data_IF_694364870159
#
_entry.id   IF_694364870159
#
_cell.length_a   1.000
_cell.length_b   1.000
_cell.length_c   1.000
_cell.angle_alpha   90.00
_cell.angle_beta   90.00
_cell.angle_gamma   90.00
#
_symmetry.space_group_name_H-M   'P 1'
#
loop_
_entity.id
_entity.type
_entity.pdbx_description
1 polymer ?
#
# COMPACT_ATOMS: atom_id res chain seq x y z
N UNK A 1 -18.27 26.62 -6.80
CA UNK A 1 -16.19 26.60 -5.88
C UNK A 1 -15.65 25.50 -7.33
N UNK A 2 -14.41 25.98 -7.14
CA UNK A 2 -13.40 24.98 -8.46
C UNK A 2 -13.09 23.97 -7.96
N UNK A 3 -12.89 23.15 -7.68
CA UNK A 3 -12.06 21.61 -8.01
C UNK A 3 -10.59 21.57 -8.57
N UNK A 4 -10.16 20.72 -8.07
CA UNK A 4 -8.38 20.61 -8.33
C UNK A 4 -7.93 19.20 -7.97
N UNK A 5 -7.59 18.76 -8.66
CA UNK A 5 -6.72 17.03 -8.57
C UNK A 5 -5.85 17.18 -7.30
N UNK A 6 -6.13 16.30 -5.93
CA UNK A 6 -5.42 16.01 -5.15
C UNK A 6 -5.94 16.80 -4.22
N UNK A 7 -7.37 17.62 -3.97
CA UNK A 7 -7.53 18.48 -2.84
C UNK A 7 -8.58 17.63 -1.75
N UNK A 8 -8.50 16.38 -2.07
CA UNK A 8 -9.03 14.97 -1.48
C UNK A 8 -8.57 13.86 -0.70
N UNK A 9 -7.46 13.98 -0.86
CA UNK A 9 -6.02 12.51 -0.07
C UNK A 9 -6.76 12.77 1.01
N UNK A 10 -7.27 12.80 1.88
CA UNK A 10 -7.62 12.57 3.36
C UNK A 10 -9.03 11.54 3.22
N UNK A 11 -10.13 11.88 2.41
CA UNK A 11 -11.27 10.71 1.73
C UNK A 11 -10.28 10.09 0.93
N UNK A 12 -9.45 10.04 0.20
CA UNK A 12 -9.29 8.74 -0.74
C UNK A 12 -8.62 7.83 -0.19
N UNK A 13 -7.90 8.17 1.29
CA UNK A 13 -7.10 7.21 1.81
C UNK A 13 -8.16 6.70 3.15
N UNK A 14 -7.18 7.16 4.30
CA UNK A 14 -8.22 6.80 5.61
C UNK A 14 -9.10 7.76 6.45
N UNK A 15 -9.15 8.54 5.90
CA UNK A 15 -10.30 9.21 6.46
C UNK A 15 -10.21 10.15 7.61
N UNK A 16 -8.47 10.43 8.32
CA UNK A 16 -7.86 11.11 9.51
C UNK A 16 -7.58 9.67 10.47
N UNK A 17 -8.02 8.60 10.00
CA UNK A 17 -7.10 7.66 11.24
C UNK A 17 -5.40 7.28 10.93
N UNK A 18 -4.88 7.72 9.67
CA UNK A 18 -3.59 7.32 9.63
C UNK A 18 -2.74 8.17 8.92
N UNK A 19 -1.66 8.91 9.76
CA UNK A 19 -0.94 9.61 9.22
C UNK A 19 -0.51 9.90 7.22
N UNK A 20 -0.80 11.06 6.98
CA UNK A 20 -0.74 11.03 5.33
C UNK A 20 0.64 11.78 5.36
N UNK A 21 1.86 11.30 4.09
CA UNK A 21 3.11 12.02 3.90
C UNK A 21 2.89 13.30 2.75
N UNK A 22 1.58 13.37 2.73
CA UNK A 22 1.11 15.13 1.51
C UNK A 22 0.86 14.38 0.05
N UNK A 23 1.46 12.89 -0.57
CA UNK A 23 1.19 12.94 -1.67
C UNK A 23 0.06 13.10 -2.31
N UNK A 24 -0.56 13.77 -3.21
CA UNK A 24 -1.60 13.06 -4.20
C UNK A 24 -1.77 11.65 -4.89
N UNK A 25 -3.03 11.31 -5.45
CA UNK A 25 -2.40 9.83 -6.29
C UNK A 25 -3.02 10.24 -7.41
N UNK A 26 -4.21 10.64 -7.49
CA UNK A 26 -4.73 11.01 -9.06
C UNK A 26 -4.19 11.87 -10.11
N UNK A 27 -3.93 11.40 -10.97
CA UNK A 27 -3.02 12.28 -12.40
C UNK A 27 -1.70 11.50 -12.44
N UNK A 28 -1.01 11.15 -11.60
CA UNK A 28 0.38 10.15 -11.46
C UNK A 28 0.21 8.74 -11.83
N UNK A 29 1.67 8.64 -12.40
CA UNK A 29 1.88 7.26 -13.08
C UNK A 29 2.46 6.44 -11.92
N UNK A 30 2.84 5.17 -12.20
CA UNK A 30 2.73 4.46 -10.77
C UNK A 30 4.56 3.96 -10.53
N UNK A 31 4.85 4.46 -11.39
CA UNK A 31 6.56 5.46 -11.39
C UNK A 31 6.80 6.48 -10.10
N UNK A 32 5.55 7.12 -9.73
CA UNK A 32 5.57 8.55 -8.76
C UNK A 32 4.74 7.17 -6.85
N UNK A 33 6.17 7.69 -6.60
CA UNK A 33 6.17 6.68 -5.11
C UNK A 33 4.97 7.03 -4.19
N UNK A 34 4.51 8.75 -4.77
CA UNK A 34 3.41 9.25 -3.88
C UNK A 34 2.32 8.02 -3.73
N UNK A 35 1.66 7.15 -5.09
CA UNK A 35 0.50 6.58 -5.78
C UNK A 35 1.66 5.14 -4.68
N UNK A 36 2.53 4.26 -5.45
CA UNK A 36 3.20 3.10 -5.71
C UNK A 36 3.46 2.91 -4.00
N UNK A 37 4.49 3.34 -3.82
CA UNK A 37 4.47 3.69 -1.96
C UNK A 37 3.35 3.55 -1.16
N UNK A 38 2.65 4.70 -1.34
CA UNK A 38 1.28 4.26 -0.41
C UNK A 38 0.27 3.02 -0.99
N UNK A 39 0.40 2.45 -1.67
CA UNK A 39 -0.35 1.48 -2.24
C UNK A 39 0.62 -0.12 -1.71
N UNK A 40 1.67 0.38 -1.68
CA UNK A 40 2.88 -0.80 -1.45
C UNK A 40 2.42 -0.78 0.09
N UNK A 41 2.65 0.21 1.05
CA UNK A 41 2.16 0.30 2.22
C UNK A 41 1.12 0.01 3.02
N UNK A 42 -0.25 0.41 2.18
CA UNK A 42 -1.51 -0.17 2.14
C UNK A 42 -1.50 -2.23 1.96
N UNK A 43 -0.83 -2.49 0.96
CA UNK A 43 -0.68 -4.12 0.83
C UNK A 43 0.01 -4.69 2.12
N UNK A 44 1.26 -4.47 2.56
CA UNK A 44 1.62 -4.64 3.39
C UNK A 44 1.04 -4.61 4.61
N UNK A 45 0.23 -3.32 5.38
CA UNK A 45 -0.54 -3.42 6.71
C UNK A 45 -1.19 -3.80 6.86
N UNK A 46 -2.05 -4.36 5.10
CA UNK A 46 -3.27 -4.88 4.96
C UNK A 46 -2.74 -6.84 5.66
N UNK A 47 -1.55 -7.34 4.70
CA UNK A 47 -0.87 -8.80 5.33
C UNK A 47 -0.71 -9.11 6.32
N UNK A 48 -0.63 -7.57 6.83
CA UNK A 48 0.50 -7.77 8.31
C UNK A 48 -1.01 -8.08 9.57
N UNK A 49 -1.76 -7.23 9.18
CA UNK A 49 -3.36 -7.39 10.04
C UNK A 49 -3.77 -9.05 9.80
N UNK A 50 -3.89 -9.25 8.41
CA UNK A 50 -4.80 -10.94 7.89
C UNK A 50 -3.78 -11.81 8.41
N UNK A 51 -2.24 -11.77 8.47
CA UNK A 51 -1.23 -12.53 9.38
C UNK A 51 -1.59 -13.04 10.71
N UNK A 52 -2.36 -11.80 11.19
CA UNK A 52 -2.61 -11.57 12.79
C UNK A 52 -1.36 -11.18 13.84
N UNK A 53 -0.34 -10.90 13.04
CA UNK A 53 0.58 -9.90 13.42
C UNK A 53 0.32 -9.02 14.46
N UNK A 54 -0.91 -8.41 14.32
CA UNK A 54 -1.45 -7.23 14.97
C UNK A 54 -2.86 -7.20 14.68
N UNK A 55 -3.70 -6.48 15.56
CA UNK A 55 -4.83 -6.15 15.56
C UNK A 55 -5.06 -4.96 14.14
N UNK A 56 -4.15 -3.56 14.63
CA UNK A 56 -4.02 -2.64 14.05
C UNK A 56 -2.86 -2.17 13.37
N UNK A 57 -2.26 -1.89 12.72
CA UNK A 57 -0.93 -1.27 11.76
C UNK A 57 -0.60 -0.02 10.88
N UNK A 58 0.44 0.58 11.28
CA UNK A 58 0.55 1.66 10.17
C UNK A 58 1.70 1.27 9.90
N UNK A 59 2.25 1.80 8.49
CA UNK A 59 3.79 1.60 7.77
C UNK A 59 3.73 2.68 6.68
N UNK A 60 5.06 2.98 7.74
CA UNK A 60 5.69 4.57 6.98
C UNK A 60 6.66 3.93 6.01
N UNK A 61 6.72 4.66 4.28
CA UNK A 61 7.83 4.24 3.86
C UNK A 61 8.56 5.81 3.35
N UNK A 62 9.52 6.08 3.35
CA UNK A 62 10.62 7.49 2.82
C UNK A 62 11.51 6.97 2.03
N UNK A 63 11.35 7.86 0.69
CA UNK A 63 12.25 7.76 -0.57
C UNK A 63 13.35 8.83 -0.66
N UNK A 64 13.78 8.88 -0.87
CA UNK A 64 15.17 9.79 -1.53
C UNK A 64 15.17 10.14 -3.08
N UNK A 65 14.71 11.63 -3.37
CA UNK A 65 14.81 11.54 -4.97
C UNK A 65 16.26 11.17 -6.11
N UNK A 66 15.41 9.53 -6.78
CA UNK A 66 16.38 8.94 -7.66
C UNK A 66 17.38 7.80 -6.76
N UNK A 67 16.71 7.29 -5.40
CA UNK A 67 17.18 6.19 -4.42
C UNK A 67 16.14 4.92 -4.73
N UNK A 68 16.64 3.43 -5.17
CA UNK A 68 15.16 3.10 -5.76
C UNK A 68 14.74 2.16 -3.89
N UNK A 69 16.05 2.64 -3.12
CA UNK A 69 15.75 1.78 -1.82
C UNK A 69 14.98 2.76 -1.03
N UNK A 70 13.85 2.85 -0.40
CA UNK A 70 13.32 3.12 0.37
C UNK A 70 14.60 3.68 2.02
N UNK A 71 14.74 4.76 2.06
CA UNK A 71 15.41 5.62 3.26
C UNK A 71 14.93 5.14 4.29
N UNK A 72 13.45 5.33 4.66
CA UNK A 72 12.70 4.52 6.05
C UNK A 72 11.87 3.51 5.41
N UNK A 73 11.63 2.31 6.59
CA UNK A 73 10.20 1.63 6.84
C UNK A 73 10.14 1.75 7.90
N UNK A 74 9.12 1.76 8.90
CA UNK A 74 8.80 2.48 10.09
C UNK A 74 7.41 1.39 10.11
N UNK A 75 7.38 0.68 11.24
CA UNK A 75 6.33 -0.34 11.49
C UNK A 75 5.64 0.46 12.88
N UNK A 76 4.38 0.58 13.07
CA UNK A 76 3.62 1.22 14.22
C UNK A 76 2.55 0.17 14.63
N UNK A 77 2.15 -0.82 15.72
CA UNK A 77 1.23 -1.54 15.95
C UNK A 77 -0.02 -1.10 16.58
N UNK A 78 0.43 0.06 17.24
CA UNK A 78 0.06 0.99 17.74
C UNK A 78 -0.75 0.02 19.49
N UNK A 79 0.62 -0.77 20.08
CA UNK A 79 0.06 -2.22 21.18
C UNK A 79 -0.19 -3.10 21.06
N UNK A 80 -0.86 -3.02 19.82
CA UNK A 80 -1.94 -4.49 19.18
C UNK A 80 -0.79 -5.58 18.47
N UNK A 81 0.15 -5.57 18.47
CA UNK A 81 0.87 -6.89 17.79
C UNK A 81 1.01 -8.19 18.48
N UNK A 82 1.19 -8.86 18.29
CA UNK A 82 1.45 -10.66 18.74
C UNK A 82 2.91 -10.65 19.41
N UNK A 83 3.48 -9.69 18.53
CA UNK A 83 5.14 -9.40 18.86
C UNK A 83 5.94 -8.37 18.85
N UNK A 84 6.70 -7.60 19.54
CA UNK A 84 7.40 -6.42 18.79
C UNK A 84 7.26 -5.98 17.78
N UNK A 85 7.05 -5.05 17.48
CA UNK A 85 7.13 -3.51 16.18
C UNK A 85 8.34 -4.21 15.31
N UNK A 86 9.75 -4.00 15.96
CA UNK A 86 10.71 -4.07 15.32
C UNK A 86 10.83 -5.87 14.53
N UNK A 87 10.38 -7.00 15.23
CA UNK A 87 10.17 -7.61 14.44
C UNK A 87 9.08 -7.90 13.30
N UNK A 88 7.83 -7.18 13.88
CA UNK A 88 7.06 -7.02 12.31
C UNK A 88 8.16 -6.37 11.09
N UNK A 89 8.78 -5.45 11.72
CA UNK A 89 9.35 -4.29 10.61
C UNK A 89 10.46 -4.84 9.96
N UNK A 90 11.21 -6.18 10.79
CA UNK A 90 12.19 -7.51 10.48
C UNK A 90 11.21 -8.02 9.03
N UNK A 91 10.06 -8.60 9.37
CA UNK A 91 9.59 -9.77 9.00
C UNK A 91 9.02 -8.67 6.78
N UNK A 92 8.62 -7.86 7.41
CA UNK A 92 8.07 -6.68 6.92
C UNK A 92 9.19 -6.47 5.50
N UNK A 93 10.29 -6.43 6.25
CA UNK A 93 11.23 -6.28 5.19
C UNK A 93 11.91 -7.33 4.31
N UNK A 94 11.97 -8.55 5.10
CA UNK A 94 12.06 -9.63 4.32
C UNK A 94 11.26 -10.32 3.21
N UNK A 95 9.79 -9.84 3.66
CA UNK A 95 8.80 -10.23 2.83
C UNK A 95 8.60 -9.25 1.50
N UNK A 96 8.47 -7.91 1.71
CA UNK A 96 7.91 -6.91 0.96
C UNK A 96 9.27 -6.20 0.10
N UNK A 97 9.36 -6.22 -0.86
CA UNK A 97 10.35 -5.83 -1.78
C UNK A 97 9.71 -4.22 -2.05
N UNK A 98 9.92 -2.94 -1.51
CA UNK A 98 9.48 -1.54 -1.70
C UNK A 98 10.25 -0.96 -2.88
N UNK A 99 10.97 -1.42 -3.38
CA UNK A 99 11.80 -0.95 -4.38
C UNK A 99 10.96 -0.30 -5.50
N UNK A 100 10.09 0.70 -6.04
CA UNK A 100 9.81 1.32 -6.87
C UNK A 100 9.11 0.18 -8.40
N UNK A 101 10.39 -0.15 -8.92
CA UNK A 101 10.03 -1.19 -9.86
C UNK A 101 9.11 -2.53 -9.39
N UNK A 102 9.84 -2.82 -8.26
CA UNK A 102 9.10 -4.18 -7.47
C UNK A 102 8.08 -3.83 -7.35
N UNK A 103 7.34 -2.76 -6.47
CA UNK A 103 5.89 -2.70 -6.54
C UNK A 103 5.18 -2.40 -7.63
N UNK A 104 5.64 -2.12 -8.63
CA UNK A 104 4.95 -1.95 -10.21
C UNK A 104 4.86 -3.12 -10.96
N UNK A 105 6.01 -4.07 -10.66
CA UNK A 105 5.57 -5.12 -11.52
C UNK A 105 4.77 -6.75 -10.29
N UNK A 106 5.01 -6.36 -9.16
CA UNK A 106 4.15 -7.76 -8.19
C UNK A 106 3.07 -7.12 -8.69
N UNK A 107 2.59 -5.97 -8.05
CA UNK A 107 1.01 -5.18 -8.00
C UNK A 107 0.60 -4.85 -9.82
N UNK A 108 1.71 -5.47 -10.77
CA UNK A 108 0.50 -4.96 -12.57
C UNK A 108 0.64 -3.48 -12.40
N UNK A 109 0.95 -2.67 -11.74
CA UNK A 109 0.68 -1.39 -11.67
C UNK A 109 0.93 -0.90 -13.04
N UNK A 110 1.34 -1.55 -14.11
CA UNK A 110 1.25 -0.71 -15.13
C UNK A 110 -0.22 -1.45 -16.50
N UNK A 111 -1.26 -0.70 -16.11
CA UNK A 111 -2.64 -1.46 -16.57
C UNK A 111 -3.67 -0.80 -16.25
N UNK A 112 -4.82 -0.47 -16.84
CA UNK A 112 -5.67 0.90 -16.83
C UNK A 112 -6.65 0.41 -15.44
N UNK A 113 -5.90 0.88 -14.31
CA UNK A 113 -6.81 0.28 -13.22
C UNK A 113 -7.33 1.85 -12.67
N UNK A 114 -6.73 2.57 -13.03
CA UNK A 114 -6.52 3.73 -11.94
C UNK A 114 -8.02 4.44 -11.77
N UNK A 115 -9.10 4.75 -13.35
CA UNK A 115 -10.24 5.34 -12.83
C UNK A 115 -11.22 5.41 -11.84
N UNK A 116 -11.34 3.68 -11.50
CA UNK A 116 -12.29 3.43 -10.66
C UNK A 116 -11.71 4.38 -8.99
N UNK A 117 -10.94 4.55 -9.22
CA UNK A 117 -10.02 4.48 -7.96
C UNK A 117 -10.02 6.18 -7.50
N UNK A 118 -10.34 7.28 -8.36
CA UNK A 118 -10.56 8.57 -8.24
C UNK A 118 -12.13 9.11 -7.62
N UNK A 119 -12.60 7.87 -6.70
CA UNK A 119 -13.79 8.44 -6.14
C UNK A 119 -14.10 7.24 -5.24
N UNK A 120 -14.43 7.54 -3.68
CA UNK A 120 -14.86 6.63 -3.07
C UNK A 120 -14.04 5.89 -2.39
N UNK A 121 -12.86 6.17 -2.10
CA UNK A 121 -11.43 5.79 -1.57
C UNK A 121 -10.95 5.10 -2.95
N UNK A 122 -9.36 5.10 -2.20
CA UNK A 122 -8.70 4.25 -3.15
C UNK A 122 -8.02 2.71 -2.04
N UNK A 123 -8.52 2.70 -1.18
CA UNK A 123 -8.61 1.62 0.15
C UNK A 123 -9.52 1.05 0.26
N UNK A 124 -9.73 -0.38 0.72
CA UNK A 124 -11.11 -0.86 1.64
C UNK A 124 -12.11 -1.61 0.91
N UNK A 125 -11.91 -1.14 -0.83
CA UNK A 125 -12.29 -2.03 -1.87
C UNK A 125 -11.58 -3.16 -1.92
N UNK A 126 -13.00 -4.01 -2.32
CA UNK A 126 -12.22 -6.09 -2.52
C UNK A 126 -11.29 -5.95 -4.02
N UNK A 127 -10.54 -6.23 -4.22
CA UNK A 127 -9.79 -6.85 -5.16
C UNK A 127 -10.86 -7.44 -6.42
N UNK A 128 -10.96 -6.66 -7.57
CA UNK A 128 -12.13 -7.30 -8.52
C UNK A 128 -11.74 -7.18 -10.09
N UNK A 129 -11.59 -8.03 -10.59
CA UNK A 129 -11.20 -8.57 -12.00
C UNK A 129 -11.95 -8.14 -13.10
N UNK A 130 -11.82 -7.34 -13.43
CA UNK A 130 -12.54 -6.29 -14.95
C UNK A 130 -11.94 -6.53 -16.53
N UNK A 131 -12.97 -6.08 -17.31
CA UNK A 131 -12.56 -6.17 -18.45
C UNK A 131 -12.58 -4.38 -18.33
N UNK A 132 -11.48 -3.82 -19.27
CA UNK A 132 -11.17 -2.55 -19.68
C UNK A 132 -10.70 -2.54 -20.48
N UNK A 133 -11.17 -1.39 -21.64
CA UNK A 133 -10.59 -1.74 -23.05
C UNK A 133 -10.49 -2.33 -23.65
N UNK A 134 -10.65 -3.83 -23.44
CA UNK A 134 -10.83 -5.01 -24.13
C UNK A 134 -9.27 -5.98 -23.29
N UNK A 135 -8.94 -5.26 -22.31
CA UNK A 135 -7.92 -6.11 -21.45
C UNK A 135 -8.84 -6.46 -20.02
N UNK A 136 -8.06 -8.15 -19.38
CA UNK A 136 -8.86 -8.40 -18.66
C UNK A 136 -7.68 -7.76 -17.47
N UNK A 137 -7.82 -6.75 -16.27
CA UNK A 137 -7.23 -6.20 -15.29
C UNK A 137 -7.76 -6.45 -13.91
N UNK A 138 -6.79 -6.20 -13.28
CA UNK A 138 -7.44 -6.24 -11.80
C UNK A 138 -7.60 -5.20 -11.11
N UNK A 139 -8.63 -4.93 -10.46
CA UNK A 139 -8.69 -3.52 -9.96
C UNK A 139 -8.60 -3.60 -8.39
N UNK A 140 -7.98 -2.51 -7.63
CA UNK A 140 -7.58 -2.94 -6.41
C UNK A 140 -6.78 -3.71 -5.47
N UNK A 141 -5.36 -4.49 -6.83
CA UNK A 141 -3.90 -5.41 -6.21
C UNK A 141 -3.80 -5.51 -4.97
N UNK A 142 -3.97 -4.26 -4.78
CA UNK A 142 -3.06 -3.85 -3.02
C UNK A 142 -4.02 -4.18 -2.16
N UNK A 143 -5.02 -4.56 -2.21
CA UNK A 143 -6.07 -5.03 -1.32
C UNK A 143 -6.21 -6.71 -1.39
N UNK A 144 -5.47 -7.11 -1.78
CA UNK A 144 -5.07 -8.84 -1.53
C UNK A 144 -4.41 -8.47 -0.09
N UNK A 145 -4.20 -10.39 0.13
CA UNK A 145 -3.42 -10.53 1.43
C UNK A 145 -2.64 -11.62 1.10
N UNK A 146 -2.05 -11.81 -0.32
CA UNK A 146 -1.28 -13.04 -0.11
C UNK A 146 -0.16 -13.00 0.09
N UNK A 147 0.50 -12.58 0.74
CA UNK A 147 1.21 -12.30 1.47
C UNK A 147 1.48 -12.47 2.91
N UNK A 148 0.61 -12.32 3.70
CA UNK A 148 0.19 -12.91 4.90
C UNK A 148 0.70 -14.07 5.60
N UNK A 149 0.81 -14.98 4.53
CA UNK A 149 1.62 -16.82 4.94
C UNK A 149 2.80 -16.42 5.27
N UNK A 150 3.57 -15.74 4.26
CA UNK A 150 4.99 -15.15 4.05
C UNK A 150 5.54 -14.19 5.37
N UNK A 151 4.61 -13.79 5.79
CA UNK A 151 4.57 -12.72 7.30
C UNK A 151 4.55 -14.02 8.16
N UNK A 152 4.10 -14.87 8.00
CA UNK A 152 3.95 -15.56 9.66
C UNK A 152 4.74 -16.49 9.80
N UNK A 153 5.60 -16.97 8.74
CA UNK A 153 6.54 -17.51 8.35
C UNK A 153 7.90 -16.86 8.52
N UNK A 154 8.03 -15.55 8.33
CA UNK A 154 9.22 -14.59 8.76
C UNK A 154 8.99 -13.67 10.01
N UNK A 155 8.05 -14.31 10.50
CA UNK A 155 7.73 -13.93 11.99
C UNK A 155 8.03 -14.82 12.83
N UNK A 156 8.35 -16.45 12.44
CA UNK A 156 8.26 -17.37 13.69
C UNK A 156 7.31 -17.68 13.83
N UNK A 157 6.06 -17.73 13.60
CA UNK A 157 4.53 -17.76 13.80
C UNK A 157 3.79 -18.30 13.07
#
# INVERSE_FOLDING_TARGET
>A
DAGLTGRKIIVDTYGGMGRHGGGAFSGKDPTKVDRSGAYAARWAAKCVVAAGLARRCEIQLAYAIGVAEPVSIRVDSFGTGSIPDERIAAAVRAVFNFRPGEIINTLKLRTPIYRPTAAYGHFGRAEETKRVNGHTVNLFPWENVDRASDLRSASDL
#
